data_IF_567032125014
#
_entry.id   IF_567032125014
#
_cell.length_a   1.000
_cell.length_b   1.000
_cell.length_c   1.000
_cell.angle_alpha   90.00
_cell.angle_beta   90.00
_cell.angle_gamma   90.00
#
_symmetry.space_group_name_H-M   'P 1'
#
loop_
_entity.id
_entity.type
_entity.pdbx_description
1 polymer ?
#
# COMPACT_ATOMS: atom_id res chain seq x y z
N UNK A 1 7.61 0.84 10.58
CA UNK A 1 7.13 0.24 9.50
C UNK A 1 6.19 2.04 8.72
N UNK A 2 5.80 1.73 7.65
CA UNK A 2 5.29 2.93 6.90
C UNK A 2 3.52 2.63 7.78
N UNK A 3 3.03 3.56 8.07
CA UNK A 3 1.29 4.17 7.97
C UNK A 3 0.72 5.10 8.18
N UNK A 4 -0.49 5.23 7.47
CA UNK A 4 -1.63 6.64 7.35
C UNK A 4 -1.03 6.67 8.79
N UNK A 5 -1.22 8.45 8.80
CA UNK A 5 -1.16 9.40 9.91
C UNK A 5 -3.16 9.34 10.28
N UNK A 6 -2.87 10.45 11.37
CA UNK A 6 -3.92 10.54 12.00
C UNK A 6 -5.25 11.40 11.14
N UNK A 7 -4.60 12.74 10.76
CA UNK A 7 -4.73 13.49 10.09
C UNK A 7 -4.11 13.50 8.47
N UNK A 8 -4.15 12.70 7.61
CA UNK A 8 -3.89 12.03 6.81
C UNK A 8 -4.64 11.21 5.61
N UNK A 9 -4.67 12.26 4.44
CA UNK A 9 -6.15 11.63 3.96
C UNK A 9 -5.40 10.23 2.66
N UNK A 10 -5.48 9.58 1.86
CA UNK A 10 -5.48 8.66 1.26
C UNK A 10 -4.31 8.94 0.00
N UNK A 11 -4.39 10.23 -0.33
CA UNK A 11 -3.69 10.50 -1.53
C UNK A 11 -2.37 11.08 -0.58
N UNK A 12 -1.91 11.86 0.32
CA UNK A 12 -0.77 12.29 0.60
C UNK A 12 -0.16 10.91 1.36
N UNK A 13 -1.19 9.84 1.54
CA UNK A 13 -0.88 8.40 2.10
C UNK A 13 0.43 7.58 1.10
N UNK A 14 -0.54 8.23 -0.12
CA UNK A 14 -0.17 7.14 -1.44
C UNK A 14 1.30 7.89 -2.31
N UNK A 15 1.06 9.21 -2.17
CA UNK A 15 2.36 10.14 -2.47
C UNK A 15 3.32 9.59 -1.83
N UNK A 16 3.69 9.69 -0.77
CA UNK A 16 4.60 9.17 0.14
C UNK A 16 4.79 7.69 0.58
N UNK A 17 4.08 6.84 -0.10
CA UNK A 17 4.44 5.87 -0.38
C UNK A 17 5.29 5.70 -1.63
N UNK A 18 4.40 6.07 -2.54
CA UNK A 18 5.30 6.07 -4.17
C UNK A 18 6.96 6.87 -3.78
N UNK A 19 6.56 7.78 -3.34
CA UNK A 19 8.35 8.32 -2.94
C UNK A 19 9.36 7.56 -2.22
N UNK A 20 8.28 6.72 -1.14
CA UNK A 20 9.56 5.80 -0.30
C UNK A 20 10.19 4.37 -1.93
N UNK A 21 9.19 4.15 -2.35
CA UNK A 21 9.42 3.28 -3.54
C UNK A 21 10.31 3.67 -4.39
N UNK A 22 10.43 4.91 -4.63
CA UNK A 22 11.43 5.15 -5.79
C UNK A 22 12.52 5.50 -5.17
N UNK A 23 12.62 5.65 -3.71
CA UNK A 23 14.00 5.96 -3.10
C UNK A 23 14.33 4.16 -3.10
N UNK A 24 13.65 3.32 -2.47
CA UNK A 24 14.17 2.34 -2.45
C UNK A 24 14.36 1.29 -4.31
N UNK A 25 14.10 1.93 -5.47
CA UNK A 25 14.62 1.91 -6.62
C UNK A 25 15.69 2.13 -6.44
N UNK A 26 16.27 3.49 -6.40
CA UNK A 26 17.32 3.59 -6.42
C UNK A 26 18.71 2.80 -5.62
N UNK A 27 18.23 2.68 -4.33
CA UNK A 27 18.65 1.31 -4.14
C UNK A 27 18.93 0.10 -4.43
N UNK A 28 18.41 -0.03 -5.79
CA UNK A 28 18.07 -1.40 -6.35
C UNK A 28 17.41 -2.35 -5.64
N UNK A 29 16.59 -1.95 -4.71
CA UNK A 29 15.72 -3.00 -3.80
C UNK A 29 14.93 -2.69 -4.50
N UNK A 30 13.52 -3.56 -5.77
CA UNK A 30 12.77 -3.75 -6.22
C UNK A 30 11.52 -4.45 -5.29
N UNK A 31 10.51 -4.36 -4.88
CA UNK A 31 8.79 -4.95 -4.86
C UNK A 31 8.36 -5.32 -5.86
N UNK A 32 7.63 -6.35 -5.88
CA UNK A 32 6.41 -6.82 -6.65
C UNK A 32 5.41 -5.61 -6.97
N UNK A 33 4.62 -5.58 -7.83
CA UNK A 33 3.37 -4.77 -7.63
C UNK A 33 2.42 -5.93 -6.36
N UNK A 34 2.18 -6.87 -6.25
CA UNK A 34 1.64 -7.52 -5.25
C UNK A 34 2.16 -7.19 -3.90
N UNK A 35 3.81 -6.77 -3.50
CA UNK A 35 4.40 -6.55 -2.61
C UNK A 35 3.93 -5.07 -2.07
N UNK A 36 3.87 -4.32 -3.36
CA UNK A 36 3.47 -2.83 -2.82
C UNK A 36 1.92 -2.67 -2.73
N UNK A 37 0.94 -3.33 -3.04
CA UNK A 37 -0.46 -3.69 -2.70
C UNK A 37 -0.84 -3.70 -1.27
N UNK A 38 -0.14 -5.17 -1.01
CA UNK A 38 0.45 -5.71 0.63
C UNK A 38 0.43 -5.27 1.37
N UNK A 39 1.67 -4.24 0.79
CA UNK A 39 2.18 -3.00 2.54
C UNK A 39 1.38 -2.07 2.08
N UNK A 40 0.41 -1.17 1.29
CA UNK A 40 -0.54 -0.04 1.45
C UNK A 40 -1.36 -0.91 2.67
N UNK A 41 -2.13 -1.87 2.00
CA UNK A 41 -3.02 -2.03 2.84
C UNK A 41 -3.17 -2.49 4.11
N UNK A 42 -1.88 -2.44 4.66
CA UNK A 42 -1.19 -2.98 6.01
C UNK A 42 -1.22 -1.51 6.58
N UNK A 43 -0.65 -0.61 5.66
CA UNK A 43 -0.95 0.60 6.98
C UNK A 43 -2.09 1.73 6.53
N UNK A 44 -3.49 1.15 5.94
CA UNK A 44 -4.76 1.70 5.95
C UNK A 44 -5.28 1.79 7.70
N UNK A 45 -5.54 2.44 8.05
CA UNK A 45 -6.38 2.45 9.83
C UNK A 45 -7.33 1.43 9.81
N UNK A 46 -7.72 1.08 10.95
CA UNK A 46 -8.41 -0.33 11.49
C UNK A 46 -10.03 -0.10 10.59
N UNK A 47 -10.23 1.07 10.15
CA UNK A 47 -11.98 1.54 9.78
C UNK A 47 -11.66 0.99 8.26
N UNK A 48 -10.77 0.91 7.77
CA UNK A 48 -10.57 0.15 6.19
C UNK A 48 -10.44 -1.16 6.16
N UNK A 49 -10.12 -1.77 7.54
CA UNK A 49 -10.52 -3.38 7.81
C UNK A 49 -11.60 -4.20 7.09
N UNK A 50 -12.71 -4.18 7.13
CA UNK A 50 -13.48 -4.15 6.22
C UNK A 50 -13.48 -4.51 4.65
N UNK A 51 -12.52 -3.74 4.10
CA UNK A 51 -12.75 -3.28 2.65
C UNK A 51 -11.49 -4.15 2.43
N UNK A 52 -10.39 -4.50 3.28
CA UNK A 52 -9.09 -4.56 3.26
C UNK A 52 -9.59 -6.41 3.04
N UNK A 53 -10.21 -6.73 4.25
CA UNK A 53 -10.65 -8.09 4.19
C UNK A 53 -10.99 -8.48 3.21
N UNK A 54 -12.13 -8.01 2.84
CA UNK A 54 -12.54 -8.63 1.42
C UNK A 54 -12.14 -8.66 -0.19
N UNK A 55 -10.82 -7.25 -0.20
CA UNK A 55 -10.10 -7.38 -1.09
C UNK A 55 -8.75 -8.77 -0.87
N UNK A 56 -9.01 -8.82 0.46
CA UNK A 56 -8.05 -9.94 0.44
C UNK A 56 -8.41 -11.29 -0.01
N UNK A 57 -9.64 -11.79 0.42
CA UNK A 57 -10.83 -12.58 0.20
C UNK A 57 -11.06 -13.04 -1.43
N UNK A 58 -11.33 -11.85 -2.26
CA UNK A 58 -11.46 -11.71 -3.83
C UNK A 58 -10.12 -12.45 -4.31
N UNK A 59 -9.17 -12.64 -3.80
CA UNK A 59 -7.93 -13.67 -4.37
C UNK A 59 -7.66 -12.62 -5.98
N UNK A 60 -8.10 -11.29 -5.74
CA UNK A 60 -7.63 -10.63 -7.28
C UNK A 60 -6.27 -9.59 -6.94
N UNK A 61 -5.97 -9.83 -6.01
CA UNK A 61 -4.58 -8.76 -5.63
C UNK A 61 -3.82 -9.12 -7.32
N UNK A 62 -3.67 -10.25 -8.11
CA UNK A 62 -2.68 -10.39 -8.99
C UNK A 62 -3.75 -9.78 -9.83
N UNK A 63 -4.63 -9.52 -10.32
CA UNK A 63 -4.93 -8.07 -11.56
C UNK A 63 -5.41 -6.58 -11.15
N UNK A 64 -4.28 -6.63 -9.97
CA UNK A 64 -4.37 -4.80 -9.72
C UNK A 64 -3.21 -4.54 -10.35
N UNK A 65 -3.51 -3.90 -11.08
CA UNK A 65 -2.51 -2.47 -11.78
C UNK A 65 -2.16 -1.65 -10.45
N UNK A 66 -0.77 -1.37 -10.35
CA UNK A 66 -0.46 0.38 -9.50
C UNK A 66 -0.05 1.40 -10.66
#
# INVERSE_FOLDING_TARGET
LFMMKEDEDIETMFTRFQTLVSDLKVLKKSYTTHDHVKKILRCLPQQWRPKVTAIEEAKDLKKMSL
#
